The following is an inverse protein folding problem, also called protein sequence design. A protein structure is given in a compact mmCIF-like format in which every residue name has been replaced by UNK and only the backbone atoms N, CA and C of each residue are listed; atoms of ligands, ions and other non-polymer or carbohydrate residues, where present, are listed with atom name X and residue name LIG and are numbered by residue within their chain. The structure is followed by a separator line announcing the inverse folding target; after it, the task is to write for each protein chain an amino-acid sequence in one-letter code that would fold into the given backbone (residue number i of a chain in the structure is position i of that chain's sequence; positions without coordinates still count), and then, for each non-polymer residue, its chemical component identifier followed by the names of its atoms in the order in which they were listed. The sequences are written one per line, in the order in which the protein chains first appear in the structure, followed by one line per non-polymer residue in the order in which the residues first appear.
data_IF_373349335581
#
_entry.id   IF_373349335581
#
_cell.length_a   1.000
_cell.length_b   1.000
_cell.length_c   1.000
_cell.angle_alpha   90.00
_cell.angle_beta   90.00
_cell.angle_gamma   90.00
#
_symmetry.space_group_name_H-M   'P 1'
#
loop_
_entity.id
_entity.type
_entity.pdbx_description
1 polymer ?
#
# COMPACT_ATOMS: atom_id res chain seq x y z
N UNK A 1 28.26 6.32 -17.08
CA UNK A 1 27.11 6.30 -18.09
C UNK A 1 25.96 6.51 -17.07
N UNK A 2 24.81 7.18 -17.65
CA UNK A 2 23.27 7.02 -16.87
C UNK A 2 22.36 6.75 -17.47
N UNK A 3 21.55 5.80 -17.18
CA UNK A 3 20.65 5.40 -17.25
C UNK A 3 19.11 5.99 -17.05
N UNK A 4 18.51 6.40 -17.78
CA UNK A 4 17.81 7.81 -17.46
C UNK A 4 15.98 6.57 -16.77
N UNK A 5 16.13 5.79 -17.75
CA UNK A 5 15.08 4.42 -16.85
C UNK A 5 15.10 3.99 -16.06
N UNK A 6 16.58 3.60 -15.49
CA UNK A 6 17.07 2.79 -13.84
C UNK A 6 16.89 3.88 -12.96
N UNK A 7 17.53 5.57 -12.95
CA UNK A 7 16.91 6.68 -12.21
C UNK A 7 15.19 6.61 -11.73
N UNK A 8 14.75 6.56 -12.96
CA UNK A 8 13.07 6.29 -13.26
C UNK A 8 12.73 5.98 -11.79
N UNK A 9 13.29 4.39 -12.51
CA UNK A 9 12.48 3.21 -11.47
C UNK A 9 12.94 3.28 -10.43
N UNK A 10 14.41 3.38 -9.83
CA UNK A 10 14.52 3.71 -8.61
C UNK A 10 14.01 4.83 -7.99
N UNK A 11 13.48 5.92 -8.67
CA UNK A 11 12.58 7.04 -8.12
C UNK A 11 11.30 6.85 -7.33
N UNK A 12 10.47 5.76 -8.95
CA UNK A 12 9.32 5.33 -8.60
C UNK A 12 9.55 4.30 -7.34
N UNK A 13 10.45 3.94 -7.37
CA UNK A 13 10.71 2.37 -5.94
C UNK A 13 10.28 3.66 -4.19
N UNK A 14 11.32 4.71 -4.35
CA UNK A 14 11.61 5.68 -3.70
C UNK A 14 9.69 6.20 -3.01
N UNK A 15 9.41 6.32 -4.42
CA UNK A 15 8.30 7.38 -4.06
C UNK A 15 6.94 6.27 -3.55
N UNK A 16 7.29 5.01 -4.21
CA UNK A 16 6.29 4.07 -3.51
C UNK A 16 6.47 3.84 -2.28
N UNK A 17 7.67 3.68 -1.14
CA UNK A 17 7.97 3.64 -0.06
C UNK A 17 7.35 4.96 0.67
N UNK A 18 7.35 5.68 0.17
CA UNK A 18 6.63 7.11 0.92
C UNK A 18 5.55 7.00 1.14
N UNK A 19 4.80 6.36 0.12
CA UNK A 19 2.82 6.70 0.10
C UNK A 19 2.47 5.41 1.28
N UNK A 20 3.36 4.16 0.87
CA UNK A 20 3.13 3.15 1.97
C UNK A 20 3.43 3.45 3.41
N UNK A 21 4.48 4.82 3.84
CA UNK A 21 4.52 4.81 4.81
C UNK A 21 3.36 5.32 5.51
N UNK A 22 2.56 6.69 4.51
CA UNK A 22 1.61 7.71 4.46
C UNK A 22 0.51 6.68 5.10
N UNK A 23 -0.16 5.18 4.18
CA UNK A 23 -0.67 4.13 4.53
C UNK A 23 -0.70 3.75 6.03
N UNK A 24 0.30 3.43 6.57
CA UNK A 24 0.73 2.75 7.36
C UNK A 24 0.30 3.81 8.69
N UNK A 25 0.77 5.16 8.82
CA UNK A 25 0.42 6.12 9.49
C UNK A 25 -0.83 6.11 9.82
N UNK A 26 -1.55 6.01 8.62
CA UNK A 26 -3.27 5.90 8.58
C UNK A 26 -3.97 4.64 9.45
N UNK A 27 -3.44 3.52 8.96
CA UNK A 27 -3.28 2.56 10.02
C UNK A 27 -3.32 2.45 10.90
N UNK A 28 -2.46 3.41 11.73
CA UNK A 28 -1.87 3.28 13.17
C UNK A 28 -3.10 4.55 13.56
N UNK A 29 -3.77 5.18 13.06
CA UNK A 29 -4.95 6.61 13.58
C UNK A 29 -5.94 5.19 13.75
N UNK A 30 -6.45 5.14 12.52
CA UNK A 30 -7.11 3.97 12.35
C UNK A 30 -7.80 3.14 13.66
N UNK A 31 -6.16 2.25 13.72
CA UNK A 31 -6.04 1.19 15.23
C UNK A 31 -6.97 2.11 16.24
N UNK A 32 -6.45 3.58 16.58
CA UNK A 32 -6.47 4.44 17.80
C UNK A 32 -7.75 4.74 17.82
N UNK A 33 -8.87 5.09 16.60
CA UNK A 33 -10.23 5.47 16.73
C UNK A 33 -10.99 4.20 16.97
N UNK A 34 -11.00 3.23 16.34
CA UNK A 34 -11.52 1.58 16.49
C UNK A 34 -11.03 1.02 18.27
N UNK A 35 -10.16 1.44 18.47
CA UNK A 35 -9.77 1.17 19.58
C UNK A 35 -10.20 1.43 21.27
N UNK A 36 -10.94 2.73 20.44
CA UNK A 36 -11.76 3.28 21.88
C UNK A 36 -13.34 3.12 21.44
N UNK A 37 -13.37 1.96 21.90
CA UNK A 37 -14.86 1.59 21.24
C UNK A 37 -16.20 2.01 22.11
N UNK A 38 -15.85 2.47 23.11
CA UNK A 38 -17.50 3.38 24.00
C UNK A 38 -17.52 4.57 23.07
N UNK A 39 -16.25 5.36 22.25
CA UNK A 39 -16.64 6.54 21.43
C UNK A 39 -15.82 6.37 20.72
N UNK A 40 -16.27 5.54 19.51
CA UNK A 40 -15.84 5.47 18.00
C UNK A 40 -16.26 7.15 17.35
N UNK A 41 -15.34 7.52 16.81
CA UNK A 41 -15.93 8.38 16.24
C UNK A 41 -15.73 8.40 14.84
N UNK A 42 -16.96 8.48 14.05
CA UNK A 42 -17.25 7.49 13.15
C UNK A 42 -17.06 8.41 11.85
N UNK A 43 -16.85 9.80 11.88
CA UNK A 43 -16.64 10.79 11.28
C UNK A 43 -14.78 10.20 10.84
N UNK A 44 -14.49 10.49 11.96
CA UNK A 44 -12.67 10.48 11.67
C UNK A 44 -12.56 9.25 11.15
N UNK A 45 -13.14 7.87 10.99
CA UNK A 45 -12.63 6.88 10.55
C UNK A 45 -13.16 6.55 9.22
N UNK A 46 -14.27 7.50 9.16
CA UNK A 46 -14.49 7.21 7.74
C UNK A 46 -13.54 8.31 6.37
N UNK A 47 -12.99 9.32 7.21
CA UNK A 47 -11.95 9.99 6.97
C UNK A 47 -10.59 9.40 6.17
N UNK A 48 -10.33 8.26 7.36
CA UNK A 48 -9.01 7.45 7.16
C UNK A 48 -9.34 6.61 6.19
N UNK A 49 -10.84 6.15 5.57
CA UNK A 49 -10.63 4.93 4.80
C UNK A 49 -10.50 6.26 3.35
N UNK A 50 -11.15 7.34 3.08
CA UNK A 50 -10.82 8.21 1.92
C UNK A 50 -9.62 8.62 1.82
N UNK A 51 -8.71 8.98 3.15
CA UNK A 51 -7.39 9.31 2.98
C UNK A 51 -6.85 7.96 2.35
N UNK A 52 -6.95 6.85 2.78
CA UNK A 52 -6.24 5.55 2.00
C UNK A 52 -6.55 5.10 1.25
N UNK A 53 -7.71 5.41 0.53
CA UNK A 53 -8.47 5.51 -0.82
C UNK A 53 -7.17 6.36 -1.86
N UNK A 54 -7.21 7.29 -1.22
CA UNK A 54 -6.50 8.56 -2.04
C UNK A 54 -4.69 7.56 -2.20
N UNK A 55 -4.53 7.16 -1.21
CA UNK A 55 -3.46 6.67 -1.84
C UNK A 55 -2.67 5.39 -2.07
N UNK A 56 -3.93 4.69 -2.36
CA UNK A 56 -4.11 3.00 -2.94
C UNK A 56 -3.90 3.56 -4.39
N UNK A 57 -4.98 4.98 -4.91
CA UNK A 57 -4.89 5.57 -6.29
C UNK A 57 -3.60 5.41 -6.78
N UNK A 58 -3.19 6.70 -6.12
CA UNK A 58 -2.05 7.09 -6.43
C UNK A 58 -0.58 5.60 -6.52
N UNK A 59 -0.31 4.53 -5.78
CA UNK A 59 0.01 3.18 -5.97
C UNK A 59 -0.39 2.72 -6.92
N UNK A 60 -1.59 2.41 -7.07
CA UNK A 60 -2.05 2.05 -8.83
C UNK A 60 -1.37 2.95 -9.96
N UNK A 61 -1.65 3.70 -9.82
CA UNK A 61 -0.90 4.81 -11.02
C UNK A 61 0.37 4.59 -11.09
N UNK A 62 1.61 4.45 -10.15
CA UNK A 62 2.63 4.00 -9.66
C UNK A 62 3.19 2.80 -10.63
N UNK A 63 2.50 1.55 -10.39
CA UNK A 63 2.28 0.30 -10.96
C UNK A 63 1.81 -0.02 -11.87
N UNK A 64 0.78 0.78 -12.62
CA UNK A 64 0.40 0.92 -13.84
C UNK A 64 1.67 1.36 -15.12
N UNK A 65 3.01 2.12 -14.64
CA UNK A 65 3.81 2.38 -15.92
C UNK A 65 5.16 1.16 -15.24
N UNK A 66 4.87 0.85 -14.11
CA UNK A 66 6.22 -0.22 -13.78
C UNK A 66 6.82 -0.62 -15.00
N UNK A 67 5.78 -1.81 -15.77
CA UNK A 67 6.07 -3.20 -16.47
C UNK A 67 7.44 -2.24 -17.60
N UNK A 68 6.30 -1.64 -18.02
CA UNK A 68 7.06 -0.64 -19.30
C UNK A 68 8.49 -0.38 -18.76
N UNK A 69 8.43 0.46 -17.72
CA UNK A 69 9.60 1.17 -17.15
C UNK A 69 10.61 -0.22 -16.92
N UNK A 70 10.09 -1.38 -16.46
CA UNK A 70 11.21 -2.46 -15.77
C UNK A 70 11.70 -2.95 -17.06
N UNK A 71 10.95 -2.91 -18.44
CA UNK A 71 11.51 -3.61 -19.80
C UNK A 71 12.57 -2.83 -20.34
N UNK A 72 12.28 -1.48 -20.24
CA UNK A 72 13.23 -0.35 -21.19
C UNK A 72 14.71 -0.36 -19.71
N UNK A 73 14.40 -0.44 -18.79
CA UNK A 73 15.81 -0.69 -17.61
C UNK A 73 16.52 -2.18 -17.96
N UNK A 74 15.89 -3.41 -18.32
CA UNK A 74 16.41 -4.15 -18.88
C UNK A 74 17.12 -4.05 -20.19
N UNK A 75 16.63 -3.12 -20.93
CA UNK A 75 16.97 -2.99 -22.06
C UNK A 75 18.33 -2.00 -22.41
N UNK A 76 18.19 -0.92 -21.28
CA UNK A 76 19.89 0.01 -21.21
C UNK A 76 20.32 -0.47 -20.58
N UNK A 77 20.46 -1.48 -19.65
CA UNK A 77 21.26 -2.15 -18.65
C UNK A 77 22.23 -3.01 -19.64
N UNK A 78 21.12 -4.11 -20.29
CA UNK A 78 21.78 -5.00 -21.16
C UNK A 78 23.01 -5.97 -20.25
N UNK A 79 24.23 -6.00 -21.30
CA UNK A 79 25.23 -6.42 -20.62
C UNK A 79 25.91 -5.73 -19.36
N UNK A 80 25.74 -4.42 -18.94
CA UNK A 80 26.01 -3.86 -18.25
C UNK A 80 25.61 -3.53 -16.60
N UNK A 81 25.98 -4.54 -16.49
CA UNK A 81 25.34 -5.09 -14.90
C UNK A 81 26.69 -4.45 -13.92
N UNK A 82 27.74 -4.57 -14.66
CA UNK A 82 28.58 -4.15 -13.17
C UNK A 82 29.13 -2.44 -13.43
N UNK A 83 28.36 -1.73 -13.96
CA UNK A 83 28.17 -0.52 -14.49
C UNK A 83 27.25 -0.01 -13.66
N UNK A 84 26.48 -0.48 -13.60
CA UNK A 84 24.71 -0.07 -12.63
C UNK A 84 24.66 -1.02 -11.18
N UNK A 85 25.90 -1.92 -11.06
CA UNK A 85 25.61 -2.92 -9.76
C UNK A 85 25.57 -2.30 -8.47
N UNK A 86 25.93 -0.64 -8.36
CA UNK A 86 25.67 -0.04 -6.70
C UNK A 86 23.70 0.59 -6.86
N UNK A 87 23.61 0.74 -8.39
CA UNK A 87 22.73 1.24 -8.17
C UNK A 87 21.37 -0.13 -8.38
N UNK A 88 21.64 -0.97 -8.91
CA UNK A 88 21.04 -1.97 -8.76
C UNK A 88 20.75 -2.71 -7.55
N UNK A 89 21.84 -2.81 -6.59
CA UNK A 89 21.89 -3.14 -5.12
C UNK A 89 21.03 -2.45 -4.35
N UNK A 90 20.78 -0.98 -5.07
CA UNK A 90 19.84 -0.11 -3.94
C UNK A 90 18.62 -0.60 -4.14
N UNK A 91 18.32 -0.10 -5.43
CA UNK A 91 16.92 -0.73 -6.15
C UNK A 91 16.34 -2.06 -5.25
N UNK A 92 17.48 -3.13 -5.19
CA UNK A 92 17.05 -4.07 -4.74
C UNK A 92 16.26 -4.27 -3.26
N UNK A 93 17.65 -3.41 -2.54
CA UNK A 93 17.00 -3.43 -1.09
C UNK A 93 15.89 -2.58 -0.73
N UNK A 94 15.70 -1.27 -1.66
CA UNK A 94 13.99 -0.67 -1.49
C UNK A 94 12.70 -1.91 -2.07
N UNK A 95 13.46 -2.81 -3.08
CA UNK A 95 12.60 -3.71 -3.26
C UNK A 95 12.08 -4.71 -1.93
N UNK A 96 12.93 -5.38 -1.35
CA UNK A 96 13.07 -5.30 -0.39
C UNK A 96 12.08 -5.11 1.10
N UNK A 97 12.47 -4.01 1.04
CA UNK A 97 11.79 -2.75 2.62
C UNK A 97 10.16 -2.62 1.59
N UNK A 98 9.88 -2.54 0.17
CA UNK A 98 8.51 -2.42 -0.56
C UNK A 98 8.14 -4.05 0.66
N UNK A 99 8.53 -5.18 0.24
CA UNK A 99 8.02 -6.07 0.69
C UNK A 99 7.58 -6.30 1.97
N UNK A 100 8.59 -6.07 2.66
CA UNK A 100 8.18 -5.95 4.40
C UNK A 100 7.46 -5.18 4.56
N UNK A 101 7.21 -3.69 3.86
CA UNK A 101 5.91 -3.04 4.36
C UNK A 101 4.61 -3.43 3.38
N UNK A 102 4.61 -4.35 2.83
CA UNK A 102 3.75 -4.81 2.44
C UNK A 102 2.97 -5.83 3.25
N UNK A 103 4.00 -6.33 3.58
CA UNK A 103 3.40 -7.53 4.60
C UNK A 103 2.78 -7.05 6.15
N UNK A 104 3.88 -6.04 6.08
CA UNK A 104 2.88 -5.03 7.67
C UNK A 104 1.61 -4.30 7.50
N UNK A 105 1.55 -3.68 5.93
CA UNK A 105 0.18 -3.01 5.94
C UNK A 105 -0.75 -4.52 5.84
N UNK A 106 -0.58 -5.39 5.18
CA UNK A 106 -1.46 -6.35 5.27
C UNK A 106 -1.82 -6.71 6.50
N UNK A 107 -1.47 -7.31 7.43
CA UNK A 107 -1.26 -7.52 8.58
C UNK A 107 -1.93 -5.93 9.49
N UNK A 108 -1.70 -4.85 9.02
CA UNK A 108 -2.52 -3.87 9.91
C UNK A 108 -3.58 -3.87 9.40
N UNK A 109 -4.02 -4.16 8.15
CA UNK A 109 -5.72 -4.08 7.14
C UNK A 109 -5.79 -4.99 7.56
N UNK A 110 -5.71 -6.38 7.76
CA UNK A 110 -6.41 -7.46 8.33
C UNK A 110 -6.79 -7.13 9.89
N UNK A 111 -6.33 -6.48 11.26
CA UNK A 111 -6.06 -6.21 12.37
C UNK A 111 -7.51 -5.34 12.56
N UNK A 112 -7.24 -3.91 11.72
CA UNK A 112 -7.88 -2.67 11.81
C UNK A 112 -9.46 -3.32 11.17
N UNK A 113 -9.60 -4.32 9.92
CA UNK A 113 -11.12 -4.62 9.77
C UNK A 113 -11.62 -5.26 10.63
N UNK A 114 -10.72 -6.69 11.44
CA UNK A 114 -11.60 -7.09 12.43
C UNK A 114 -12.01 -6.53 13.41
N UNK A 115 -11.87 -5.10 13.88
CA UNK A 115 -12.10 -4.09 15.05
C UNK A 115 -12.72 -3.53 14.41
N UNK A 116 -13.11 -3.04 13.26
CA UNK A 116 -13.90 -2.30 12.42
C UNK A 116 -15.45 -3.43 12.43
N UNK A 117 -15.10 -4.75 12.28
CA UNK A 117 -16.31 -5.56 11.94
C UNK A 117 -16.51 -5.84 13.20
N UNK A 118 -16.13 -6.17 14.23
CA UNK A 118 -16.64 -5.82 15.41
C UNK A 118 -17.25 -4.94 16.39
N UNK A 119 -16.74 -4.15 15.87
CA UNK A 119 -17.49 -2.21 16.55
C UNK A 119 -19.14 -2.31 15.73
N UNK A 120 -18.96 -2.87 14.39
CA UNK A 120 -20.27 -2.42 13.49
C UNK A 120 -21.05 -3.66 13.88
N UNK A 121 -20.54 -4.95 14.45
CA UNK A 121 -21.91 -5.86 14.63
C UNK A 121 -22.30 -5.43 16.25
N UNK A 122 -21.48 -5.03 16.93
CA UNK A 122 -21.83 -4.13 18.07
C UNK A 122 -23.01 -3.53 17.70
N UNK A 123 -22.94 -2.31 17.08
CA UNK A 123 -23.34 -1.37 16.45
C UNK A 123 -24.85 -1.45 16.16
N UNK A 124 -24.56 -2.35 15.49
CA UNK A 124 -25.79 -2.97 15.05
C UNK A 124 -27.26 -4.01 15.76
N UNK A 125 -26.78 -4.72 17.10
CA UNK A 125 -27.25 -5.17 17.87
C UNK A 125 -27.53 -4.06 18.76
N UNK A 126 -27.44 -2.53 18.58
CA UNK A 126 -27.81 -1.42 19.47
C UNK A 126 -28.75 -0.69 18.97
N UNK A 127 -28.37 -0.39 17.47
CA UNK A 127 -29.25 0.37 16.63
C UNK A 127 -29.13 -0.26 15.27
N UNK A 128 -30.06 0.60 14.69
CA UNK A 128 -30.80 -0.06 13.06
C UNK A 128 -30.14 0.97 12.05
N UNK A 129 -28.95 2.15 13.15
CA UNK A 129 -28.28 3.07 12.02
C UNK A 129 -26.90 2.73 11.31
N UNK A 130 -26.48 1.65 11.73
CA UNK A 130 -24.80 1.84 11.07
C UNK A 130 -24.49 1.51 9.34
N UNK A 131 -25.67 0.85 9.13
CA UNK A 131 -25.37 0.14 7.65
C UNK A 131 -24.76 0.98 6.66
N UNK A 132 -24.52 2.62 6.88
CA UNK A 132 -24.15 3.39 5.72
C UNK A 132 -22.48 3.53 5.78
N UNK A 133 -22.17 3.39 7.34
CA UNK A 133 -20.69 3.13 7.60
C UNK A 133 -20.26 1.99 7.42
N UNK A 134 -20.96 0.88 7.69
CA UNK A 134 -20.55 -0.48 7.20
C UNK A 134 -20.01 -0.75 5.90
N UNK A 135 -21.16 -0.44 4.75
CA UNK A 135 -20.89 -0.28 3.39
C UNK A 135 -20.11 0.35 2.90
N UNK A 136 -19.32 1.61 3.54
CA UNK A 136 -18.12 2.19 2.94
C UNK A 136 -17.23 1.49 3.83
N UNK A 137 -16.94 0.99 5.02
CA UNK A 137 -15.71 -0.38 5.51
C UNK A 137 -15.67 -1.55 4.77
N UNK A 138 -16.77 -1.95 3.80
CA UNK A 138 -16.70 -3.11 3.17
C UNK A 138 -15.88 -2.53 1.89
N UNK A 139 -16.44 -2.23 1.14
CA UNK A 139 -15.92 -0.93 0.07
C UNK A 139 -14.56 -1.39 0.01
N UNK A 140 -13.64 -0.55 0.87
CA UNK A 140 -12.92 -0.11 1.26
C UNK A 140 -11.82 -1.48 1.79
N UNK A 141 -12.15 -2.49 2.02
CA UNK A 141 -11.45 -3.51 1.85
C UNK A 141 -11.41 -4.67 1.23
N UNK A 142 -12.46 -3.98 0.13
CA UNK A 142 -12.81 -4.93 -0.90
C UNK A 142 -11.36 -4.84 -1.89
N UNK A 143 -11.64 -3.33 -1.74
CA UNK A 143 -10.36 -2.62 -2.57
C UNK A 143 -9.42 -3.06 -2.11
N UNK A 144 -8.76 -2.83 -1.37
CA UNK A 144 -7.41 -3.06 -0.40
C UNK A 144 -6.88 -4.59 -0.91
N UNK A 145 -7.61 -5.79 -0.68
CA UNK A 145 -7.67 -7.19 -1.18
C UNK A 145 -7.06 -7.30 -2.76
N UNK A 146 -7.62 -6.31 -3.65
CA UNK A 146 -7.26 -6.08 -5.33
C UNK A 146 -5.86 -6.04 -4.74
N UNK A 147 -6.02 -5.14 -4.18
CA UNK A 147 -4.59 -3.99 -4.32
C UNK A 147 -3.30 -4.96 -4.02
N UNK A 148 -3.69 -6.67 -2.90
CA UNK A 148 -2.38 -7.00 -2.71
C UNK A 148 -1.47 -7.66 -3.66
N UNK A 149 -2.06 -7.62 -5.13
CA UNK A 149 -1.51 -7.91 -6.49
C UNK A 149 -0.60 -7.48 -6.64
N UNK A 150 0.88 -7.24 -5.82
CA UNK A 150 2.08 -6.78 -6.78
C UNK A 150 2.23 -8.06 -7.45
N UNK A 151 2.76 -7.32 -8.46
CA UNK A 151 3.10 -8.37 -9.67
C UNK A 151 4.28 -9.12 -9.20
N UNK A 152 4.54 -10.30 -9.70
CA UNK A 152 5.78 -11.24 -8.98
C UNK A 152 6.89 -10.52 -9.60
N UNK A 153 6.95 -10.14 -10.87
CA UNK A 153 7.87 -9.67 -11.08
C UNK A 153 9.01 -8.72 -10.70
N UNK A 154 7.89 -8.12 -9.61
CA UNK A 154 8.59 -6.75 -8.95
C UNK A 154 9.06 -7.47 -7.88
N UNK A 155 8.70 -8.42 -7.41
CA UNK A 155 9.64 -9.20 -6.36
C UNK A 155 10.74 -10.39 -6.23
N UNK A 156 10.63 -11.01 -8.32
CA UNK A 156 12.00 -11.53 -8.85
C UNK A 156 12.88 -10.61 -8.84
N UNK A 157 13.70 -10.49 -8.71
CA UNK A 157 14.86 -9.48 -8.84
C UNK A 157 16.28 -11.05 -9.09
N UNK A 158 16.19 -11.90 -8.76
CA UNK A 158 17.24 -12.59 -8.83
C UNK A 158 18.11 -12.58 -9.88
N UNK A 159 18.03 -11.88 -10.69
CA UNK A 159 18.33 -11.90 -12.25
C UNK A 159 18.83 -10.71 -12.45
#
# INVERSE_FOLDING_TARGET
MISASLDMLEESLVKKIEIMKKIENENARQKEILLNSEDVNLEAFDKTLDIKGEYIDELEKLDDGFQSLFDRVKQEVGDNKKTYADQIKRMQELIHEIMDRSASIEAAEHRNKKLAENYFSSEREKMATGKRSSAAAFNYYTTMNNFKDIPPQFLDTKN
#
